data_IF_641565749694
#
_entry.id   IF_641565749694
#
_cell.length_a   1.000
_cell.length_b   1.000
_cell.length_c   1.000
_cell.angle_alpha   90.00
_cell.angle_beta   90.00
_cell.angle_gamma   90.00
#
_symmetry.space_group_name_H-M   'P 1'
#
loop_
_entity.id
_entity.type
_entity.pdbx_description
1 polymer ?
#
# COMPACT_ATOMS: atom_id res chain seq x y z
N UNK A 1 18.90 5.52 -6.43
CA UNK A 1 18.08 6.24 -5.48
C UNK A 1 19.22 5.89 -3.87
N UNK A 2 18.52 6.10 -3.01
CA UNK A 2 18.92 6.03 -1.69
C UNK A 2 18.06 5.05 -1.11
N UNK A 3 18.07 3.78 -0.45
CA UNK A 3 17.53 3.05 0.34
C UNK A 3 16.48 3.63 1.24
N UNK A 4 15.03 3.51 1.42
CA UNK A 4 14.02 3.95 2.14
C UNK A 4 13.95 3.28 2.95
N UNK A 5 14.06 3.40 4.12
CA UNK A 5 14.19 2.59 5.33
C UNK A 5 12.61 2.65 6.34
N UNK A 6 11.78 3.33 6.54
CA UNK A 6 10.99 3.71 6.33
C UNK A 6 9.58 4.81 6.14
N UNK A 7 8.50 4.77 6.26
CA UNK A 7 7.73 5.31 6.17
C UNK A 7 6.79 5.65 7.29
N UNK A 8 6.09 7.76 7.15
CA UNK A 8 5.35 8.01 8.33
C UNK A 8 4.38 8.04 8.25
N UNK A 9 3.38 7.94 9.01
CA UNK A 9 2.03 7.61 9.33
C UNK A 9 1.86 8.82 10.28
N UNK A 10 0.65 9.34 9.70
CA UNK A 10 -0.04 10.59 10.88
C UNK A 10 -0.54 9.52 11.72
N UNK A 11 -0.70 10.35 12.92
CA UNK A 11 -1.56 10.08 14.01
C UNK A 11 -2.91 10.33 13.65
N UNK A 12 -3.30 10.87 13.23
CA UNK A 12 -4.74 11.31 12.78
C UNK A 12 -4.67 10.34 11.54
N UNK A 13 -4.17 9.63 11.03
CA UNK A 13 -4.84 8.98 9.71
C UNK A 13 -6.32 8.28 9.72
N UNK A 14 -6.62 7.66 10.90
CA UNK A 14 -8.50 7.28 11.01
C UNK A 14 -9.34 8.25 10.95
N UNK A 15 -8.30 9.53 11.34
CA UNK A 15 -9.57 10.74 10.83
C UNK A 15 -9.84 10.95 9.12
N UNK A 16 -9.05 10.20 8.51
CA UNK A 16 -9.19 10.61 6.94
C UNK A 16 -10.38 10.09 6.60
N UNK A 17 -11.45 10.84 5.97
CA UNK A 17 -13.08 10.48 5.49
C UNK A 17 -12.58 8.94 4.45
N UNK A 18 -11.30 9.15 3.84
CA UNK A 18 -11.56 7.67 2.88
C UNK A 18 -10.90 6.88 3.72
N UNK A 19 -10.09 6.82 4.60
CA UNK A 19 -10.06 5.60 5.79
C UNK A 19 -11.88 5.47 6.65
N UNK A 20 -11.82 6.19 6.83
CA UNK A 20 -13.38 6.11 7.65
C UNK A 20 -14.19 5.48 6.49
N UNK A 21 -14.22 5.66 5.03
CA UNK A 21 -15.13 5.04 4.39
C UNK A 21 -14.75 3.47 4.01
N UNK A 22 -13.50 2.88 3.62
CA UNK A 22 -12.77 2.03 3.66
C UNK A 22 -13.30 0.96 4.83
N UNK A 23 -13.03 1.85 6.03
CA UNK A 23 -13.72 1.47 7.09
C UNK A 23 -15.18 0.67 7.10
N UNK A 24 -15.77 1.11 6.35
CA UNK A 24 -17.59 1.31 6.56
C UNK A 24 -17.51 -0.28 5.18
N UNK A 25 -16.71 -0.36 4.42
CA UNK A 25 -16.62 -1.81 3.61
C UNK A 25 -16.94 -3.72 4.36
N UNK A 26 -17.29 -4.30 3.97
CA UNK A 26 -16.81 -5.79 3.79
C UNK A 26 -15.32 -5.39 3.77
N UNK A 27 -14.98 -6.69 4.63
CA UNK A 27 -13.39 -7.06 4.57
C UNK A 27 -12.79 -5.53 4.67
N UNK A 28 -13.09 -4.42 5.57
CA UNK A 28 -12.34 -3.35 6.46
C UNK A 28 -10.95 -3.56 6.54
N UNK A 29 -10.84 -4.55 7.13
CA UNK A 29 -9.26 -4.90 7.95
C UNK A 29 -8.59 -6.12 6.90
N UNK A 30 -8.78 -6.12 5.74
CA UNK A 30 -8.02 -6.47 4.51
C UNK A 30 -7.91 -5.57 3.84
N UNK A 31 -9.05 -5.14 3.51
CA UNK A 31 -8.69 -3.26 3.26
C UNK A 31 -7.54 -3.14 3.58
N UNK A 32 -7.69 -2.59 4.70
CA UNK A 32 -6.65 -1.39 5.31
C UNK A 32 -4.99 -2.49 5.13
N UNK A 33 -4.63 -3.59 5.76
CA UNK A 33 -3.63 -4.75 5.82
C UNK A 33 -3.46 -4.24 3.69
N UNK A 34 -4.10 -4.50 3.18
CA UNK A 34 -3.71 -4.06 1.76
C UNK A 34 -3.47 -2.64 1.34
N UNK A 35 -3.70 -2.08 1.99
CA UNK A 35 -3.67 -0.56 1.74
C UNK A 35 -2.29 -0.16 2.77
N UNK A 36 -2.00 -0.71 3.69
CA UNK A 36 -0.77 -0.50 4.32
C UNK A 36 0.62 -1.28 3.86
N UNK A 37 -0.22 -2.45 3.25
CA UNK A 37 1.41 -3.39 2.40
C UNK A 37 1.42 -2.26 0.79
N UNK A 38 0.57 -1.84 0.44
CA UNK A 38 1.08 -0.81 -0.34
C UNK A 38 1.71 0.20 -0.40
N UNK A 39 1.79 1.00 1.18
CA UNK A 39 2.33 2.26 1.29
C UNK A 39 3.84 1.68 1.35
N UNK A 40 3.72 0.49 2.00
CA UNK A 40 5.47 0.10 1.70
C UNK A 40 6.08 -0.26 0.73
N UNK A 41 5.45 -0.68 0.18
CA UNK A 41 5.58 -1.08 -1.30
C UNK A 41 6.24 -0.16 -1.85
N UNK A 42 5.17 0.84 -2.03
CA UNK A 42 6.07 2.27 -2.44
C UNK A 42 6.93 3.30 -1.96
N UNK A 43 7.00 3.16 -0.67
CA UNK A 43 8.25 3.59 -0.15
C UNK A 43 9.10 3.02 -0.25
N UNK A 44 9.26 1.22 -0.23
CA UNK A 44 10.53 0.66 -0.84
C UNK A 44 11.23 1.02 -2.30
N UNK A 45 9.96 1.05 -3.00
CA UNK A 45 9.90 1.40 -4.46
C UNK A 45 11.03 3.10 -4.77
N UNK A 46 10.13 3.94 -3.86
CA UNK A 46 10.57 5.55 -3.92
C UNK A 46 10.74 6.21 -5.05
N UNK A 47 9.60 5.39 -6.20
CA UNK A 47 9.67 5.75 -7.41
C UNK A 47 8.11 6.63 -7.41
N UNK A 48 7.87 7.91 -6.53
CA UNK A 48 6.95 9.18 -6.90
C UNK A 48 5.58 8.32 -6.40
N UNK A 49 5.25 7.14 -5.46
CA UNK A 49 3.78 6.37 -5.86
C UNK A 49 4.16 5.39 -6.53
N UNK A 50 4.90 5.14 -7.33
CA UNK A 50 4.71 4.22 -8.37
C UNK A 50 5.20 3.22 -7.96
N UNK A 51 5.09 1.75 -8.32
CA UNK A 51 5.12 0.55 -7.92
C UNK A 51 5.57 -0.80 -8.69
N UNK A 52 7.01 -0.92 -8.86
CA UNK A 52 7.30 -1.93 -9.44
C UNK A 52 7.66 -3.38 -9.37
N UNK A 53 7.45 -4.31 -10.19
CA UNK A 53 7.81 -5.68 -9.52
C UNK A 53 9.34 -5.97 -9.86
N UNK A 54 10.30 -5.16 -10.90
CA UNK A 54 11.53 -4.87 -11.36
C UNK A 54 11.53 -2.77 -11.86
N UNK A 55 12.94 -3.03 -12.29
CA UNK A 55 13.07 -1.62 -12.39
C UNK A 55 12.24 -1.34 -13.83
N UNK A 56 11.67 -1.67 -14.48
CA UNK A 56 10.87 -1.42 -15.69
C UNK A 56 9.58 -2.02 -15.51
N UNK A 57 9.14 -3.13 -14.81
CA UNK A 57 7.71 -3.88 -14.79
C UNK A 57 6.70 -3.29 -13.88
N UNK A 58 6.00 -2.34 -14.07
CA UNK A 58 4.91 -2.12 -13.20
C UNK A 58 4.24 -3.36 -12.36
N UNK A 59 3.60 -3.03 -10.97
CA UNK A 59 3.06 -4.12 -11.01
C UNK A 59 1.49 -3.88 -11.39
N UNK A 60 1.29 -5.16 -11.93
CA UNK A 60 -0.39 -5.67 -12.00
C UNK A 60 -1.42 -5.70 -10.86
N UNK A 61 -2.31 -5.60 -10.75
CA UNK A 61 -3.98 -6.54 -9.64
C UNK A 61 -3.54 -8.26 -9.64
N UNK A 62 -3.21 -8.66 -10.66
CA UNK A 62 -2.90 -10.11 -10.82
C UNK A 62 -1.46 -10.35 -10.09
N UNK A 63 -0.33 -9.85 -10.20
CA UNK A 63 0.52 -9.87 -9.61
C UNK A 63 0.82 -9.15 -7.75
N UNK A 64 -0.13 -8.37 -7.75
CA UNK A 64 -0.18 -7.89 -6.45
C UNK A 64 -0.94 -8.68 -5.39
N UNK A 65 -2.31 -9.14 -5.93
CA UNK A 65 -3.03 -10.34 -5.51
C UNK A 65 -2.10 -11.77 -5.01
N UNK A 66 -1.24 -12.14 -6.00
CA UNK A 66 -0.57 -12.98 -5.84
C UNK A 66 0.62 -13.05 -4.54
N UNK A 67 1.05 -11.48 -4.91
CA UNK A 67 2.43 -10.97 -4.08
C UNK A 67 1.78 -11.02 -2.59
N UNK A 68 0.86 -10.07 -2.15
CA UNK A 68 0.53 -9.95 -0.87
C UNK A 68 -0.26 -11.44 -0.23
N UNK A 69 -1.06 -11.99 -1.13
CA UNK A 69 -1.61 -13.56 -0.77
C UNK A 69 -2.54 -13.00 0.04
N UNK A 70 -3.90 -13.50 0.44
CA UNK A 70 -4.68 -13.03 1.10
C UNK A 70 -4.36 -12.72 2.27
N UNK A 71 -4.84 -11.88 3.00
CA UNK A 71 -4.93 -11.35 3.88
C UNK A 71 -6.03 -12.51 4.87
#
# INVERSE_FOLDING_TARGET
MNEIKWIKITTTMFDDQKIDFLESLPEADAILVIWIKLLTLAGKCNAGGYIFLTESIPYTDEMLSHKFKGP
#
